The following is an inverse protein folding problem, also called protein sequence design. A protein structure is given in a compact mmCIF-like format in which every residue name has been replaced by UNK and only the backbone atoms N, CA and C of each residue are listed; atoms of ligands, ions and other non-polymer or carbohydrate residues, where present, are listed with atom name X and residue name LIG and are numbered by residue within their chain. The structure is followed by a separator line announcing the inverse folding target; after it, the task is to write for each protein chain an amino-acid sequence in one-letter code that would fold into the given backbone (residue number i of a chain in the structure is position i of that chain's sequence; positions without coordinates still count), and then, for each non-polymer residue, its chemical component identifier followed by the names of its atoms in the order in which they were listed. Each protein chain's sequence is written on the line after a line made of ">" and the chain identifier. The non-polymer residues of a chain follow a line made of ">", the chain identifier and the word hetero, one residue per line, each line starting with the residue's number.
data_IF_023780600671
#
_entry.id   IF_023780600671
#
_cell.length_a   1.000
_cell.length_b   1.000
_cell.length_c   1.000
_cell.angle_alpha   90.00
_cell.angle_beta   90.00
_cell.angle_gamma   90.00
#
_symmetry.space_group_name_H-M   'P 1'
#
loop_
_entity.id
_entity.type
_entity.pdbx_description
1 polymer ?
#
# COMPACT_ATOMS: atom_id res chain seq x y z
N UNK A 1 -0.10 -3.79 26.63
CA UNK A 1 0.02 -4.77 25.54
C UNK A 1 -1.59 -4.36 24.76
N UNK A 2 -2.12 -3.38 23.87
CA UNK A 2 -3.29 -3.34 23.28
C UNK A 2 -3.26 -3.39 21.75
N UNK A 3 -4.56 -4.57 21.33
CA UNK A 3 -4.92 -4.43 19.90
C UNK A 3 -6.30 -3.84 19.85
N UNK A 4 -5.81 -2.98 18.23
CA UNK A 4 -6.83 -2.38 17.70
C UNK A 4 -6.84 -2.58 16.38
N UNK A 5 -7.83 -1.86 15.85
CA UNK A 5 -7.60 -2.03 13.78
C UNK A 5 -7.70 -0.53 13.78
N UNK A 6 -6.65 0.02 12.33
CA UNK A 6 -6.90 1.24 12.15
C UNK A 6 -7.50 1.02 10.47
N UNK A 7 -8.46 1.48 10.31
CA UNK A 7 -8.92 1.73 8.99
C UNK A 7 -8.31 2.60 7.75
N UNK A 8 -7.57 2.06 6.72
CA UNK A 8 -7.43 3.35 5.84
C UNK A 8 -8.31 3.72 5.06
N UNK A 9 -8.21 4.98 5.08
CA UNK A 9 -9.47 6.28 4.34
C UNK A 9 -8.68 6.93 3.14
N UNK A 10 -9.14 6.20 2.07
CA UNK A 10 -9.40 6.58 0.83
C UNK A 10 -10.61 6.33 -0.57
N UNK A 11 -10.63 7.01 -1.40
CA UNK A 11 -11.32 6.95 -2.53
C UNK A 11 -11.71 5.31 -2.60
N UNK A 12 -12.91 4.66 -3.47
CA UNK A 12 -12.50 3.71 -3.80
C UNK A 12 -11.55 3.09 -4.93
N UNK A 13 -11.54 3.76 -5.55
CA UNK A 13 -11.03 3.44 -7.00
C UNK A 13 -9.39 3.79 -6.83
N UNK A 14 -9.12 4.22 -5.62
CA UNK A 14 -7.53 4.67 -5.35
C UNK A 14 -6.94 3.19 -4.87
N UNK A 15 -5.66 2.93 -5.13
CA UNK A 15 -4.93 1.59 -5.07
C UNK A 15 -3.99 2.36 -3.45
N UNK A 16 -3.59 1.14 -2.83
CA UNK A 16 -2.55 1.62 -2.15
C UNK A 16 -1.56 0.54 -2.04
N UNK A 17 -0.22 0.49 -1.24
CA UNK A 17 0.50 -0.91 -0.84
C UNK A 17 0.90 0.01 0.40
N UNK A 18 0.78 -0.95 1.40
CA UNK A 18 1.75 -0.95 2.78
C UNK A 18 2.66 -2.00 2.92
N UNK A 19 3.53 -1.21 3.72
CA UNK A 19 4.85 -2.13 3.78
C UNK A 19 5.65 -1.75 5.41
N UNK A 20 7.02 -2.29 5.73
CA UNK A 20 7.90 -1.81 6.13
C UNK A 20 9.36 -1.87 5.82
N UNK A 21 9.88 -0.80 6.06
CA UNK A 21 10.84 -0.28 5.80
C UNK A 21 11.92 -0.17 6.55
N UNK A 22 13.37 0.72 6.60
CA UNK A 22 14.05 1.01 6.85
C UNK A 22 14.94 2.41 6.85
N UNK A 23 15.49 3.04 7.54
CA UNK A 23 16.34 4.38 6.82
C UNK A 23 15.58 5.51 6.13
N UNK A 24 16.37 6.58 6.49
CA UNK A 24 15.69 8.06 5.65
C UNK A 24 15.35 7.71 4.15
N UNK A 25 16.58 7.33 3.84
CA UNK A 25 16.04 7.24 2.31
C UNK A 25 15.36 6.53 1.90
N UNK A 26 14.68 5.45 2.17
CA UNK A 26 13.53 5.00 1.77
C UNK A 26 12.47 5.71 0.94
N UNK A 27 12.25 7.48 1.25
CA UNK A 27 11.20 8.14 0.67
C UNK A 27 11.83 8.55 -0.75
N UNK A 28 12.75 8.75 -0.63
CA UNK A 28 13.78 9.24 -2.05
C UNK A 28 13.55 7.90 -3.26
N UNK A 29 13.98 6.75 -2.36
CA UNK A 29 14.33 5.72 -3.26
C UNK A 29 12.61 4.70 -3.76
N UNK A 30 12.16 5.34 -2.72
CA UNK A 30 10.54 4.32 -3.07
C UNK A 30 10.18 5.49 -4.55
N UNK A 31 10.29 7.00 -3.91
CA UNK A 31 9.74 7.45 -5.20
C UNK A 31 10.19 7.86 -6.57
N UNK A 32 11.78 7.40 -6.45
CA UNK A 32 12.52 7.23 -7.78
C UNK A 32 12.02 5.85 -8.60
N UNK A 33 11.71 4.59 -7.54
CA UNK A 33 11.56 3.44 -8.27
C UNK A 33 9.92 3.56 -9.05
N UNK A 34 9.41 4.47 -8.09
CA UNK A 34 8.15 4.28 -8.74
C UNK A 34 7.79 5.51 -10.00
N UNK A 35 8.75 6.51 -10.21
CA UNK A 35 8.59 7.33 -11.41
C UNK A 35 9.18 6.42 -12.57
N UNK A 36 10.46 5.51 -11.88
CA UNK A 36 10.95 5.35 -12.83
C UNK A 36 10.46 3.79 -14.11
N UNK A 37 9.17 3.09 -12.84
CA UNK A 37 8.15 2.01 -13.33
C UNK A 37 7.54 2.56 -14.05
N UNK A 38 6.97 3.84 -14.14
CA UNK A 38 5.51 4.09 -14.95
C UNK A 38 5.67 5.48 -15.38
N UNK A 39 5.84 6.17 -16.46
CA UNK A 39 6.15 7.36 -16.75
C UNK A 39 4.50 7.77 -16.88
N UNK A 40 4.97 9.43 -16.03
CA UNK A 40 3.35 9.95 -15.52
C UNK A 40 2.15 9.70 -14.18
N UNK A 41 3.07 8.39 -13.82
CA UNK A 41 2.74 7.99 -12.42
C UNK A 41 2.39 8.71 -11.73
N UNK A 42 1.09 8.80 -10.67
CA UNK A 42 0.52 9.73 -9.84
C UNK A 42 0.61 9.03 -8.39
N UNK A 43 1.32 9.48 -7.55
CA UNK A 43 1.57 8.74 -6.24
C UNK A 43 1.43 9.67 -5.18
N UNK A 44 1.45 8.95 -3.92
CA UNK A 44 1.69 10.13 -2.33
C UNK A 44 2.96 8.34 -1.92
N UNK A 45 3.52 8.97 -1.69
CA UNK A 45 4.46 8.05 -0.47
C UNK A 45 4.74 8.93 1.02
N UNK A 46 4.25 8.15 2.26
CA UNK A 46 4.59 8.38 3.62
C UNK A 46 4.92 7.84 4.61
N UNK A 47 6.46 7.82 4.87
CA UNK A 47 6.88 6.39 6.08
C UNK A 47 7.23 6.86 7.12
N UNK A 48 7.21 6.16 8.37
CA UNK A 48 6.98 6.95 9.62
C UNK A 48 8.59 6.48 10.03
N UNK A 49 9.44 7.21 10.39
CA UNK A 49 10.68 7.16 10.98
C UNK A 49 10.38 6.98 12.14
N UNK A 50 11.19 5.88 12.74
CA UNK A 50 11.45 5.52 14.27
C UNK A 50 12.02 5.73 14.90
N UNK A 51 12.81 6.99 15.07
CA UNK A 51 13.61 7.53 15.96
C UNK A 51 14.16 8.84 15.39
N UNK A 52 14.58 9.39 16.89
CA UNK A 52 15.16 11.27 16.15
C UNK A 52 13.76 11.73 16.41
N UNK A 53 13.63 12.97 15.60
CA UNK A 53 12.34 13.37 15.35
C UNK A 53 10.69 12.62 15.43
N UNK A 54 11.19 11.43 14.51
CA UNK A 54 9.97 10.48 14.45
C UNK A 54 8.63 11.21 14.09
N UNK A 55 9.42 11.92 12.59
CA UNK A 55 8.21 12.39 11.84
C UNK A 55 7.38 11.46 10.60
N UNK A 56 6.48 11.58 10.07
CA UNK A 56 6.39 11.06 8.59
C UNK A 56 6.82 11.83 7.32
N UNK A 57 7.64 11.16 6.90
CA UNK A 57 8.54 11.72 5.98
C UNK A 57 7.82 11.48 4.44
N UNK A 58 7.55 12.52 3.34
CA UNK A 58 7.21 11.73 2.62
C UNK A 58 7.41 12.60 1.13
N UNK A 59 6.76 11.80 0.30
CA UNK A 59 7.36 12.24 -1.41
C UNK A 59 6.34 12.03 -2.51
N UNK A 60 6.33 12.31 -3.16
CA UNK A 60 5.10 11.96 -4.53
C UNK A 60 4.82 13.11 -5.72
N UNK A 61 4.10 13.10 -6.72
CA UNK A 61 4.09 13.78 -7.79
C UNK A 61 2.44 13.90 -7.75
N UNK A 62 1.45 13.84 -6.75
CA UNK A 62 -0.17 13.85 -7.15
C UNK A 62 -0.35 14.39 -5.45
N UNK A 63 -0.97 15.40 -5.46
CA UNK A 63 -1.27 16.48 -3.96
C UNK A 63 -1.96 15.72 -3.40
N UNK A 64 -3.27 14.82 -3.71
CA UNK A 64 -4.43 14.01 -3.04
C UNK A 64 -3.77 12.64 -2.40
N UNK A 65 -2.84 12.14 -3.11
CA UNK A 65 -2.34 11.08 -2.96
C UNK A 65 -1.12 11.35 -2.12
N UNK A 66 -0.79 12.74 -1.73
CA UNK A 66 0.15 12.54 -0.62
C UNK A 66 -0.62 13.19 0.36
N UNK A 67 -1.56 13.78 0.49
CA UNK A 67 -2.57 13.68 1.26
C UNK A 67 -3.22 12.83 1.95
N UNK A 68 -3.35 11.57 1.58
CA UNK A 68 -3.62 10.55 1.77
C UNK A 68 -2.79 9.46 2.33
N UNK A 69 -1.70 9.66 2.03
CA UNK A 69 -0.24 9.13 2.28
C UNK A 69 -0.13 9.38 3.95
N UNK A 70 0.41 10.68 4.04
CA UNK A 70 0.61 11.43 5.48
C UNK A 70 -0.61 10.92 6.46
N UNK A 71 -1.90 11.39 5.91
CA UNK A 71 -2.87 11.00 6.76
C UNK A 71 -3.04 10.18 7.88
N UNK A 72 -3.28 8.98 6.47
CA UNK A 72 -3.11 7.31 6.78
C UNK A 72 -1.64 7.08 7.82
N UNK A 73 -0.79 7.27 7.58
CA UNK A 73 0.76 7.03 8.14
C UNK A 73 0.61 7.33 9.31
N UNK A 74 -0.29 8.48 9.43
CA UNK A 74 -0.09 9.26 10.97
C UNK A 74 -1.26 8.56 11.70
N UNK A 75 -2.22 8.21 11.12
CA UNK A 75 -3.39 7.41 12.00
C UNK A 75 -2.96 6.13 12.38
N UNK A 76 -1.29 5.36 11.71
CA UNK A 76 -1.49 4.13 11.87
C UNK A 76 -0.16 4.43 12.99
N UNK A 77 0.81 5.16 12.70
CA UNK A 77 1.61 5.71 13.82
C UNK A 77 2.89 4.49 14.07
N UNK A 78 2.63 4.07 13.23
CA UNK A 78 3.99 2.29 13.23
C UNK A 78 5.17 2.94 12.83
N UNK A 79 6.17 2.55 13.73
CA UNK A 79 7.44 2.94 13.13
C UNK A 79 8.17 2.09 12.33
N UNK A 80 8.49 3.15 11.40
CA UNK A 80 9.20 2.32 10.00
C UNK A 80 8.48 1.36 8.82
N UNK A 81 6.74 1.75 9.21
CA UNK A 81 5.71 1.53 8.17
C UNK A 81 6.09 2.74 7.08
N UNK A 82 5.40 1.93 5.82
CA UNK A 82 5.42 2.94 4.31
C UNK A 82 4.35 2.52 4.26
N UNK A 83 3.56 3.72 3.65
CA UNK A 83 2.46 3.56 2.75
C UNK A 83 2.29 4.45 1.43
N UNK A 84 2.04 3.82 0.34
CA UNK A 84 1.98 4.55 -1.03
C UNK A 84 0.56 4.53 -1.94
N UNK A 85 0.02 5.74 -1.92
CA UNK A 85 -0.85 5.18 -2.64
C UNK A 85 -1.23 5.78 -4.03
N UNK A 86 -1.75 5.21 -5.33
CA UNK A 86 -1.56 5.14 -6.57
C UNK A 86 -2.81 5.95 -7.23
N UNK A 87 -2.56 7.07 -7.78
CA UNK A 87 -3.70 7.41 -7.75
C UNK A 87 -4.75 6.72 -9.35
N UNK A 88 -5.84 7.43 -9.85
CA UNK A 88 -7.06 6.72 -10.47
C UNK A 88 -6.12 6.42 -12.11
N UNK A 89 -6.24 4.81 -12.34
CA UNK A 89 -5.40 4.45 -13.33
C UNK A 89 -4.59 3.93 -13.64
N UNK A 90 -3.56 3.90 -12.13
CA UNK A 90 -2.37 3.20 -11.69
C UNK A 90 -2.70 2.06 -10.78
N UNK A 91 -2.17 0.97 -10.83
CA UNK A 91 -2.34 -0.48 -10.40
C UNK A 91 -1.27 -1.10 -9.66
N UNK A 92 -1.15 -1.56 -8.68
CA UNK A 92 0.09 -2.25 -7.90
C UNK A 92 0.65 -2.90 -8.59
N UNK A 93 -0.29 -4.27 -9.61
CA UNK A 93 0.52 -4.71 -10.38
C UNK A 93 1.54 -4.29 -11.19
N UNK A 94 1.79 -2.80 -11.60
CA UNK A 94 2.83 -1.94 -12.41
C UNK A 94 3.77 -1.67 -11.39
N UNK A 95 3.68 -1.63 -10.05
CA UNK A 95 4.79 -1.58 -9.50
C UNK A 95 5.43 -2.07 -8.12
N UNK A 96 4.71 -3.03 -7.64
CA UNK A 96 4.48 -3.99 -6.95
C UNK A 96 6.13 -4.38 -6.64
N UNK A 97 6.62 -4.91 -8.36
CA UNK A 97 7.97 -5.30 -8.00
C UNK A 97 9.26 -5.27 -8.06
N UNK A 98 9.00 -3.39 -8.15
CA UNK A 98 10.24 -2.29 -8.03
C UNK A 98 10.23 -2.29 -6.76
N UNK A 99 8.73 -1.75 -5.99
CA UNK A 99 8.83 -1.63 -4.33
C UNK A 99 9.40 -1.97 -3.39
N UNK A 100 9.42 -3.86 -3.80
CA UNK A 100 10.00 -4.55 -3.40
C UNK A 100 11.44 -5.04 -3.92
N UNK A 101 11.96 -4.42 -4.64
CA UNK A 101 13.25 -4.03 -5.07
C UNK A 101 14.01 -3.10 -4.27
N UNK A 102 13.23 -2.19 -3.77
CA UNK A 102 14.27 -1.10 -2.78
C UNK A 102 14.71 -1.97 -1.87
N UNK A 103 16.31 -1.36 -1.79
CA UNK A 103 16.80 -2.23 -0.72
C UNK A 103 16.79 -1.93 0.44
N UNK A 104 15.82 -0.71 1.12
CA UNK A 104 15.62 -0.79 2.18
C UNK A 104 14.08 -1.15 2.74
N UNK A 105 13.27 -1.86 1.64
CA UNK A 105 12.05 -2.58 1.78
C UNK A 105 12.03 -4.14 2.29
N UNK A 106 11.66 -4.03 3.61
CA UNK A 106 11.46 -5.07 4.45
C UNK A 106 10.91 -6.65 3.67
N UNK A 107 9.18 -5.77 3.83
CA UNK A 107 8.29 -6.66 3.69
C UNK A 107 7.14 -5.64 2.80
N UNK A 108 6.22 -6.51 2.54
CA UNK A 108 4.96 -5.56 2.16
C UNK A 108 3.47 -6.68 2.99
N UNK A 109 2.89 -5.87 4.02
CA UNK A 109 1.83 -6.56 4.57
C UNK A 109 0.34 -6.41 2.92
N UNK A 110 0.39 -5.69 2.43
CA UNK A 110 -0.90 -5.55 1.34
C UNK A 110 -0.52 -4.52 0.15
N UNK A 111 -1.16 -4.89 -0.58
CA UNK A 111 -1.84 -3.95 -2.30
C UNK A 111 -2.86 -3.79 -2.55
N UNK A 112 -4.26 -3.34 -2.39
CA UNK A 112 -5.54 -3.63 -2.90
C UNK A 112 -5.95 -2.12 -3.03
N UNK A 113 -7.03 -2.51 -3.98
CA UNK A 113 -8.00 -0.61 -3.50
C UNK A 113 -9.26 -1.39 -2.59
N UNK A 114 -9.46 -2.22 -1.83
CA UNK A 114 -10.41 -2.87 -1.05
C UNK A 114 -10.88 -1.94 -0.17
N UNK A 115 -11.85 -1.58 0.95
CA UNK A 115 -12.17 -1.37 1.81
C UNK A 115 -10.58 -2.41 3.17
N UNK A 116 -9.99 -1.68 3.80
CA UNK A 116 -8.76 -2.28 4.46
C UNK A 116 -8.61 -1.62 6.04
N UNK A 117 -8.68 -3.17 7.11
CA UNK A 117 -8.13 -2.58 8.41
C UNK A 117 -6.79 -3.19 8.47
N UNK A 118 -6.03 -2.50 9.20
CA UNK A 118 -4.53 -2.84 9.88
C UNK A 118 -4.73 -3.63 11.36
N UNK A 119 -4.24 -4.51 11.76
CA UNK A 119 -4.37 -5.26 13.08
C UNK A 119 -2.97 -4.24 13.53
N UNK A 120 -3.35 -3.61 14.71
CA UNK A 120 -2.25 -2.56 15.73
C UNK A 120 -2.12 -3.18 16.69
N UNK A 121 -1.05 -3.47 17.22
CA UNK A 121 -0.20 -3.87 18.46
C UNK A 121 0.30 -2.38 19.04
N UNK A 122 -0.48 -1.98 20.33
CA UNK A 122 0.16 -1.32 21.06
C UNK A 122 0.66 -1.12 22.31
N UNK A 123 2.44 -0.84 22.53
CA UNK A 123 3.00 -0.95 24.00
C UNK A 123 3.11 0.43 24.30
N UNK A 124 3.83 0.55 25.79
CA UNK A 124 5.01 1.09 26.18
C UNK A 124 5.63 2.11 24.98
N UNK A 125 6.35 1.49 24.50
CA UNK A 125 7.20 1.89 23.38
C UNK A 125 6.71 2.00 22.14
N UNK A 126 5.74 2.23 21.75
CA UNK A 126 4.87 2.21 20.45
C UNK A 126 4.15 0.66 19.65
N UNK A 127 3.50 1.25 18.04
CA UNK A 127 3.17 0.43 17.62
C UNK A 127 3.61 -0.15 16.89
N UNK A 128 2.75 -1.38 16.44
CA UNK A 128 3.50 -2.48 15.65
C UNK A 128 2.44 -2.83 14.30
N UNK A 129 2.73 -2.87 13.24
CA UNK A 129 1.49 -3.90 12.29
C UNK A 129 1.35 -5.45 12.58
N UNK A 130 0.33 -5.89 13.10
CA UNK A 130 0.23 -7.01 13.25
C UNK A 130 -0.18 -8.26 12.12
N UNK A 131 -1.43 -7.58 10.81
CA UNK A 131 -1.07 -7.89 9.80
C UNK A 131 -2.84 -7.12 9.17
N UNK A 132 -2.77 -7.29 8.27
CA UNK A 132 -4.03 -6.76 7.64
C UNK A 132 -5.80 -7.39 7.71
N UNK A 133 -6.39 -7.11 7.62
CA UNK A 133 -8.02 -7.60 6.79
C UNK A 133 -8.14 -6.49 5.77
N UNK A 134 -8.08 -7.89 4.41
CA UNK A 134 -8.15 -7.06 2.90
C UNK A 134 -9.81 -7.47 2.43
N UNK A 135 -10.73 -6.23 2.33
CA UNK A 135 -11.86 -6.43 1.84
C UNK A 135 -12.40 -7.74 2.93
N UNK A 136 -13.05 -8.40 2.23
CA UNK A 136 -13.95 -9.41 2.78
C UNK A 136 -13.68 -10.89 2.74
N UNK A 137 -14.49 -11.61 3.71
CA UNK A 137 -14.47 -13.36 3.61
C UNK A 137 -15.04 -13.87 2.54
N UNK A 138 -14.14 -14.97 2.06
CA UNK A 138 -14.79 -16.28 1.14
C UNK A 138 -16.07 -16.22 1.51
N UNK A 139 -17.02 -16.43 0.55
CA UNK A 139 -17.95 -16.91 0.54
C UNK A 139 -18.96 -18.28 -0.06
N UNK A 140 -17.56 -19.00 -1.10
CA UNK A 140 -17.49 -20.00 -1.75
C UNK A 140 -16.31 -20.18 -1.86
N UNK A 141 -16.32 -21.56 -3.28
CA UNK A 141 -15.14 -21.67 -4.56
C UNK A 141 -16.17 -21.50 -5.32
N UNK A 142 -15.23 -21.16 -6.38
CA UNK A 142 -15.48 -20.84 -7.91
C UNK A 142 -16.14 -22.41 -8.48
N UNK A 143 -17.15 -22.67 -9.00
CA UNK A 143 -17.20 -23.11 -10.28
C UNK A 143 -17.09 -23.00 -11.70
N UNK A 144 -17.54 -24.05 -12.76
CA UNK A 144 -17.18 -23.63 -14.20
C UNK A 144 -17.45 -22.76 -14.83
N UNK A 145 -18.32 -21.47 -14.46
CA UNK A 145 -18.80 -20.48 -14.62
C UNK A 145 -18.35 -19.97 -14.86
N UNK A 146 -17.83 -19.28 -13.41
CA UNK A 146 -17.21 -18.12 -12.58
C UNK A 146 -15.27 -18.58 -12.84
N UNK A 147 -14.91 -19.64 -13.46
CA UNK A 147 -13.60 -19.73 -13.87
C UNK A 147 -13.42 -19.45 -15.56
N UNK A 148 -14.52 -19.77 -16.27
CA UNK A 148 -14.66 -19.40 -17.87
C UNK A 148 -15.07 -17.15 -17.98
N UNK A 149 -15.51 -16.64 -16.53
CA UNK A 149 -15.60 -15.60 -16.39
C UNK A 149 -14.73 -14.69 -15.70
N UNK A 150 -13.78 -15.39 -15.08
CA UNK A 150 -12.58 -14.72 -14.59
C UNK A 150 -11.57 -14.53 -15.64
N UNK A 151 -11.72 -15.74 -16.51
CA UNK A 151 -10.50 -15.48 -17.81
C UNK A 151 -10.91 -14.78 -19.04
N UNK A 152 -12.32 -14.85 -19.16
CA UNK A 152 -13.19 -13.80 -20.18
C UNK A 152 -12.69 -12.55 -19.89
N UNK A 153 -12.23 -12.18 -18.62
CA UNK A 153 -12.37 -10.85 -18.08
C UNK A 153 -10.78 -10.16 -18.45
N UNK A 154 -9.75 -11.48 -18.00
CA UNK A 154 -8.32 -11.11 -18.32
C UNK A 154 -8.25 -10.52 -19.63
N UNK A 155 -8.70 -11.07 -20.09
CA UNK A 155 -8.34 -10.98 -21.84
C UNK A 155 -9.38 -9.67 -22.12
N UNK A 156 -10.64 -9.56 -22.23
CA UNK A 156 -11.23 -8.15 -22.08
C UNK A 156 -10.28 -6.59 -21.67
N UNK A 157 -9.33 -7.00 -20.50
CA UNK A 157 -8.90 -5.94 -19.89
C UNK A 157 -7.78 -6.09 -20.80
N UNK A 158 -6.92 -7.38 -21.35
CA UNK A 158 -5.68 -7.08 -22.36
C UNK A 158 -5.12 -7.80 -22.03
N UNK A 159 -4.90 -8.32 -20.36
CA UNK A 159 -3.80 -8.88 -19.83
C UNK A 159 -3.44 -10.12 -20.23
N UNK A 160 -4.16 -10.74 -21.08
CA UNK A 160 -3.68 -12.30 -21.84
C UNK A 160 -4.37 -12.36 -22.63
N UNK A 161 -3.21 -12.43 -23.86
CA UNK A 161 -3.84 -13.31 -24.84
C UNK A 161 -4.50 -14.24 -24.91
N UNK A 162 -5.44 -14.71 -26.25
CA UNK A 162 -6.74 -15.28 -26.27
C UNK A 162 -7.62 -14.89 -27.51
#
# INVERSE_FOLDING_TARGET
>A
MQLTTVRIEKPDDINFILGQSHFIKTVEDLHEALVTAVPGIKFGVAFCEASGPALVRWSGTDEAMLELARANALSLACGHSFIVFLGAGFYPVNVLKVVQGVPEVAGIFCATANPTEVIVAETEQGRGILGVIDGMKSQGIEGEEEIAARKALLRRFGYKLG
#
